data_IF_168425152928
#
_entry.id   IF_168425152928
#
_cell.length_a   1.000
_cell.length_b   1.000
_cell.length_c   1.000
_cell.angle_alpha   90.00
_cell.angle_beta   90.00
_cell.angle_gamma   90.00
#
_symmetry.space_group_name_H-M   'P 1'
#
loop_
_entity.id
_entity.type
_entity.pdbx_description
1 polymer ?
#
# COMPACT_ATOMS: atom_id res chain seq x y z
N UNK A 1 21.05 -7.27 -10.21
CA UNK A 1 19.66 -8.38 -10.41
C UNK A 1 20.43 -8.09 -11.97
N UNK A 2 19.99 -9.69 -12.28
CA UNK A 2 20.27 -10.03 -13.47
C UNK A 2 19.09 -9.73 -13.81
N UNK A 3 19.17 -8.90 -15.58
CA UNK A 3 18.34 -8.75 -16.86
C UNK A 3 17.57 -10.57 -17.15
N UNK A 4 19.17 -11.18 -17.34
CA UNK A 4 19.03 -12.57 -18.04
C UNK A 4 17.65 -13.69 -17.25
N UNK A 5 17.77 -13.70 -16.10
CA UNK A 5 16.82 -14.40 -15.39
C UNK A 5 15.13 -13.93 -15.36
N UNK A 6 15.19 -12.45 -15.80
CA UNK A 6 13.68 -11.79 -16.07
C UNK A 6 13.35 -12.39 -17.63
N UNK A 7 13.95 -12.73 -18.67
CA UNK A 7 13.53 -13.06 -19.58
C UNK A 7 12.65 -14.37 -20.00
N UNK A 8 11.31 -14.40 -19.79
CA UNK A 8 10.69 -15.80 -19.90
C UNK A 8 9.39 -15.19 -18.18
N UNK A 9 10.18 -14.77 -17.69
CA UNK A 9 8.98 -14.66 -16.25
C UNK A 9 7.92 -14.01 -16.82
N UNK A 10 6.64 -14.33 -16.78
CA UNK A 10 5.52 -13.29 -17.40
C UNK A 10 5.25 -13.11 -16.35
N UNK A 11 4.74 -11.64 -16.41
CA UNK A 11 4.11 -10.82 -15.36
C UNK A 11 2.79 -11.00 -15.13
N UNK A 12 1.95 -9.88 -14.63
CA UNK A 12 0.50 -10.45 -13.88
C UNK A 12 -0.67 -10.44 -15.36
N UNK A 13 0.05 -9.38 -16.04
CA UNK A 13 -0.98 -9.01 -17.29
C UNK A 13 -0.79 -10.25 -18.30
N UNK A 14 0.65 -11.24 -18.43
CA UNK A 14 0.50 -12.11 -19.26
C UNK A 14 -0.04 -13.57 -18.23
N UNK A 15 -0.44 -13.05 -16.95
CA UNK A 15 -1.29 -14.45 -16.36
C UNK A 15 -2.91 -14.21 -16.13
N UNK A 16 -2.95 -13.06 -16.63
CA UNK A 16 -4.57 -12.61 -16.72
C UNK A 16 -4.95 -12.56 -18.78
N UNK A 17 -4.06 -12.67 -19.44
CA UNK A 17 -4.42 -13.03 -21.27
C UNK A 17 -4.31 -14.48 -21.34
N UNK A 18 -3.32 -14.90 -20.29
CA UNK A 18 -3.43 -16.98 -21.01
C UNK A 18 -4.57 -17.43 -20.12
N UNK A 19 -5.14 -16.92 -19.06
CA UNK A 19 -6.80 -17.48 -18.45
C UNK A 19 -7.63 -17.02 -19.21
N UNK A 20 -7.66 -16.26 -19.96
CA UNK A 20 -8.97 -15.73 -20.72
C UNK A 20 -9.95 -16.98 -21.65
N UNK A 21 -9.15 -17.96 -21.86
CA UNK A 21 -10.44 -19.10 -22.54
C UNK A 21 -10.70 -19.89 -21.47
N UNK A 22 -10.27 -19.94 -20.30
CA UNK A 22 -11.04 -20.58 -19.24
C UNK A 22 -12.65 -20.12 -18.28
N UNK A 23 -13.32 -20.80 -18.11
CA UNK A 23 -15.02 -20.44 -17.72
C UNK A 23 -14.08 -19.16 -16.79
N UNK A 24 -13.43 -18.96 -15.73
CA UNK A 24 -13.22 -17.93 -14.78
C UNK A 24 -12.53 -16.88 -15.45
N UNK A 25 -12.23 -16.70 -16.83
CA UNK A 25 -11.12 -15.66 -17.37
C UNK A 25 -12.01 -14.63 -17.59
N UNK A 26 -11.10 -13.46 -17.30
CA UNK A 26 -11.13 -12.02 -17.96
C UNK A 26 -11.87 -12.01 -19.18
N UNK A 27 -12.69 -10.93 -19.57
CA UNK A 27 -12.59 -10.54 -20.97
C UNK A 27 -11.35 -9.48 -20.93
N UNK A 28 -11.91 -8.29 -22.43
CA UNK A 28 -10.69 -7.88 -22.39
C UNK A 28 -10.84 -6.27 -21.90
N UNK A 29 -11.78 -5.94 -22.04
CA UNK A 29 -12.44 -4.96 -20.91
C UNK A 29 -12.11 -5.13 -19.38
N UNK A 30 -12.06 -6.23 -18.98
CA UNK A 30 -12.07 -6.22 -17.53
C UNK A 30 -10.74 -6.46 -17.40
N UNK A 31 -9.53 -6.98 -18.27
CA UNK A 31 -8.02 -7.14 -18.47
C UNK A 31 -7.80 -5.41 -18.51
N UNK A 32 -8.27 -4.57 -18.90
CA UNK A 32 -7.76 -3.61 -19.26
C UNK A 32 -7.73 -2.63 -18.43
N UNK A 33 -9.08 -2.79 -17.20
CA UNK A 33 -9.67 -2.32 -16.40
C UNK A 33 -8.85 -2.76 -15.34
N UNK A 34 -8.64 -4.16 -14.69
CA UNK A 34 -7.69 -4.71 -13.79
C UNK A 34 -6.64 -4.61 -14.10
N UNK A 35 -6.13 -4.02 -14.67
CA UNK A 35 -4.42 -3.45 -15.22
C UNK A 35 -4.61 -2.40 -14.70
N UNK A 36 -5.42 -0.95 -15.16
CA UNK A 36 -5.22 0.30 -14.66
C UNK A 36 -5.37 0.52 -13.33
N UNK A 37 -6.68 -0.25 -12.63
CA UNK A 37 -6.59 -0.30 -11.21
C UNK A 37 -5.04 -1.05 -10.56
N UNK A 38 -4.27 -1.61 -10.82
CA UNK A 38 -3.71 -2.40 -10.53
C UNK A 38 -2.56 -1.56 -10.31
N UNK A 39 -2.36 -0.95 -11.60
CA UNK A 39 -1.23 -0.13 -11.76
C UNK A 39 -0.77 1.06 -10.75
N UNK A 40 -2.66 1.80 -11.03
CA UNK A 40 -3.10 3.10 -10.69
C UNK A 40 -2.48 3.28 -9.10
N UNK A 41 -3.12 2.01 -8.30
CA UNK A 41 -3.34 1.64 -7.04
C UNK A 41 -2.40 1.52 -6.11
N UNK A 42 -1.24 1.20 -6.99
CA UNK A 42 -0.01 0.24 -6.29
C UNK A 42 1.16 1.29 -6.29
N UNK A 43 0.95 2.07 -7.91
CA UNK A 43 1.82 3.32 -8.18
C UNK A 43 1.61 4.58 -6.86
N UNK A 44 0.69 5.23 -6.81
CA UNK A 44 0.10 6.68 -6.10
C UNK A 44 0.20 6.13 -4.59
N UNK A 45 0.11 4.85 -4.05
CA UNK A 45 0.02 4.59 -2.66
C UNK A 45 1.08 4.82 -2.39
N UNK A 46 2.41 4.00 -3.10
CA UNK A 46 3.95 3.58 -2.67
C UNK A 46 4.50 4.61 -2.80
N UNK A 47 3.73 6.27 -4.14
CA UNK A 47 4.62 7.33 -4.20
C UNK A 47 4.62 7.89 -2.91
N UNK A 48 3.34 8.15 -2.50
CA UNK A 48 2.91 8.97 -1.43
C UNK A 48 3.10 8.50 -0.49
N UNK A 49 3.38 7.29 0.05
CA UNK A 49 4.10 6.75 1.60
C UNK A 49 5.64 7.16 1.16
N UNK A 50 6.54 6.70 0.04
CA UNK A 50 7.81 7.00 -0.13
C UNK A 50 8.30 8.80 0.20
N UNK A 51 7.69 9.69 -0.38
CA UNK A 51 7.24 10.90 -0.32
C UNK A 51 7.12 11.41 1.46
N UNK A 52 5.90 10.79 1.93
CA UNK A 52 6.00 11.41 2.82
C UNK A 52 6.66 10.77 4.08
N UNK A 53 7.13 9.81 3.91
CA UNK A 53 8.34 9.03 4.88
C UNK A 53 9.53 10.10 4.83
N UNK A 54 10.08 10.32 3.73
CA UNK A 54 10.62 11.17 3.98
C UNK A 54 11.00 12.62 4.08
N UNK A 55 9.88 13.13 3.77
CA UNK A 55 9.38 14.35 4.26
C UNK A 55 9.35 14.16 5.86
N UNK A 56 8.57 13.80 6.84
CA UNK A 56 9.43 13.43 8.14
C UNK A 56 10.66 13.28 8.77
N UNK A 57 11.34 12.01 7.69
CA UNK A 57 13.03 11.79 8.09
C UNK A 57 13.30 12.98 8.47
N UNK A 58 13.23 13.89 6.90
CA UNK A 58 14.02 15.44 6.73
C UNK A 58 14.05 16.11 7.87
N UNK A 59 12.74 16.13 8.30
CA UNK A 59 12.14 16.95 9.53
C UNK A 59 13.00 16.80 10.85
N UNK A 60 13.21 15.63 10.96
CA UNK A 60 13.33 14.49 12.31
C UNK A 60 15.26 14.11 12.60
N UNK A 61 16.05 15.18 12.50
CA UNK A 61 17.12 15.11 12.21
C UNK A 61 17.92 13.66 13.47
N UNK A 62 17.12 13.62 14.39
CA UNK A 62 17.28 12.23 15.51
C UNK A 62 16.83 11.08 14.81
N UNK A 63 15.72 10.87 14.21
CA UNK A 63 15.07 9.72 13.63
C UNK A 63 15.43 10.03 12.14
N UNK A 64 16.19 10.14 11.28
CA UNK A 64 16.73 9.81 10.05
C UNK A 64 18.37 9.29 10.38
N UNK A 65 19.05 10.17 11.66
CA UNK A 65 20.35 9.23 12.22
C UNK A 65 20.40 7.71 12.86
N UNK A 66 19.30 7.57 13.80
CA UNK A 66 19.04 6.36 13.81
C UNK A 66 18.37 5.31 12.80
N UNK A 67 17.92 5.76 11.84
CA UNK A 67 17.25 4.95 11.14
C UNK A 67 18.69 4.64 9.96
N UNK A 68 19.67 5.82 9.59
CA UNK A 68 20.40 5.41 8.66
C UNK A 68 21.91 4.14 9.46
N UNK A 69 22.44 4.53 11.08
CA UNK A 69 22.84 3.59 12.19
C UNK A 69 22.38 2.52 11.34
N UNK A 70 21.13 2.17 11.63
CA UNK A 70 20.32 0.78 12.13
C UNK A 70 20.79 0.07 10.57
N UNK A 71 20.65 1.12 9.45
CA UNK A 71 20.77 0.19 7.89
C UNK A 71 21.87 -0.14 7.73
N UNK A 72 23.25 1.02 8.24
CA UNK A 72 24.79 0.83 8.19
C UNK A 72 25.11 0.06 9.01
N UNK A 73 24.82 -0.36 10.10
CA UNK A 73 25.19 -1.36 10.81
C UNK A 73 24.86 -2.97 10.80
N UNK A 74 24.16 -3.10 10.08
CA UNK A 74 23.17 -4.32 9.85
C UNK A 74 24.03 -4.59 7.94
N UNK A 75 24.06 -3.61 7.35
CA UNK A 75 24.55 -3.92 5.86
C UNK A 75 26.07 -3.39 5.56
N UNK A 76 26.91 -4.57 5.45
CA UNK A 76 28.41 -3.80 4.96
C UNK A 76 28.11 -3.46 3.43
N UNK A 77 27.19 -3.52 2.60
CA UNK A 77 26.93 -3.58 1.53
C UNK A 77 25.25 -3.76 0.56
N UNK A 78 24.51 -2.68 -0.27
CA UNK A 78 23.23 -2.67 -0.83
C UNK A 78 22.74 -4.54 -1.47
N UNK A 79 24.44 -4.91 -2.16
CA UNK A 79 23.86 -6.13 -2.42
C UNK A 79 23.04 -7.64 -1.60
N UNK A 80 23.16 -7.08 -0.63
CA UNK A 80 22.84 -7.64 1.34
C UNK A 80 21.80 -7.56 1.03
N UNK A 81 21.11 -6.53 0.65
CA UNK A 81 19.47 -6.19 0.80
C UNK A 81 18.93 -6.90 0.30
N UNK A 82 17.98 -7.93 0.74
CA UNK A 82 17.08 -8.98 0.04
C UNK A 82 15.44 -8.66 0.49
N UNK A 83 14.63 -9.23 0.12
CA UNK A 83 13.07 -9.01 0.84
C UNK A 83 13.07 -9.45 2.33
N UNK A 84 13.53 -10.70 2.76
CA UNK A 84 13.82 -11.28 3.73
C UNK A 84 14.84 -10.57 5.10
N UNK A 85 15.94 -10.30 4.72
CA UNK A 85 16.97 -9.41 5.36
C UNK A 85 16.54 -7.83 6.04
N UNK A 86 15.50 -7.69 4.65
CA UNK A 86 15.35 -5.72 4.73
C UNK A 86 14.12 -5.97 5.94
N UNK A 87 13.03 -6.80 5.99
CA UNK A 87 12.02 -6.92 6.88
C UNK A 87 12.77 -7.81 8.58
N UNK A 88 13.36 -8.33 8.54
CA UNK A 88 13.46 -8.92 10.06
C UNK A 88 14.90 -8.27 10.60
N UNK A 89 15.74 -7.80 9.62
CA UNK A 89 17.13 -7.04 10.32
C UNK A 89 17.31 -5.60 10.63
N UNK A 90 15.47 -5.14 10.18
CA UNK A 90 15.35 -3.56 10.29
C UNK A 90 14.08 -3.22 11.13
N UNK A 91 14.21 -3.48 12.21
CA UNK A 91 12.97 -3.28 12.95
C UNK A 91 12.39 -1.55 13.24
N UNK A 92 13.38 -0.71 13.48
CA UNK A 92 13.44 0.48 13.37
C UNK A 92 12.84 1.29 12.19
N UNK A 93 13.31 0.90 10.60
CA UNK A 93 13.26 1.07 9.77
C UNK A 93 11.82 1.35 9.17
N UNK A 94 10.82 0.18 9.85
CA UNK A 94 9.38 -0.08 9.67
C UNK A 94 8.60 0.87 10.06
N UNK A 95 9.18 1.32 11.49
CA UNK A 95 8.47 2.19 12.04
C UNK A 95 8.46 3.68 11.72
N UNK A 96 9.13 4.50 10.67
CA UNK A 96 9.25 5.54 9.83
C UNK A 96 7.62 5.50 8.61
N UNK A 97 8.23 4.63 8.68
CA UNK A 97 7.02 4.31 7.10
C UNK A 97 5.70 3.94 7.88
N UNK A 98 5.48 3.40 8.73
CA UNK A 98 3.88 3.05 9.92
C UNK A 98 3.76 4.66 9.91
N UNK A 99 4.61 5.46 10.66
CA UNK A 99 4.28 6.73 11.41
C UNK A 99 3.68 7.59 10.11
N UNK A 100 4.53 7.40 9.12
CA UNK A 100 4.24 8.07 8.00
C UNK A 100 2.86 8.12 7.26
N UNK A 101 2.02 7.12 6.90
CA UNK A 101 0.53 6.70 7.07
C UNK A 101 -0.20 6.53 7.72
N UNK A 102 0.22 6.69 9.01
CA UNK A 102 -0.54 6.94 10.28
C UNK A 102 -0.91 8.75 10.25
N UNK A 103 0.17 9.76 9.96
CA UNK A 103 -0.46 11.23 9.93
C UNK A 103 -0.52 11.15 8.57
N UNK A 104 0.02 11.14 7.60
CA UNK A 104 -0.88 10.76 5.98
C UNK A 104 -1.52 9.30 5.72
N UNK A 105 -2.69 9.20 5.52
CA UNK A 105 -2.77 7.90 5.09
C UNK A 105 -2.96 8.40 3.44
N UNK A 106 -3.04 7.12 2.86
CA UNK A 106 -2.49 7.68 1.23
C UNK A 106 -4.37 7.50 0.69
N UNK A 107 -5.66 7.12 1.07
CA UNK A 107 -6.95 7.53 1.35
C UNK A 107 -7.12 8.11 2.51
N UNK A 108 -7.93 8.94 2.88
CA UNK A 108 -8.63 9.13 3.97
C UNK A 108 -9.54 8.91 4.28
N UNK A 109 -10.17 8.36 3.09
CA UNK A 109 -11.51 8.12 3.52
C UNK A 109 -11.78 6.31 2.40
N UNK A 110 -12.21 5.54 2.86
CA UNK A 110 -11.78 4.10 2.05
C UNK A 110 -12.49 3.99 1.06
N UNK A 111 -12.77 3.24 0.06
CA UNK A 111 -13.49 3.04 -0.86
C UNK A 111 -15.30 2.92 -0.30
N UNK A 112 -16.59 3.05 -0.84
CA UNK A 112 -17.73 2.84 -0.53
C UNK A 112 -17.90 1.12 0.02
N UNK A 113 -18.35 1.20 0.96
CA UNK A 113 -19.26 -0.19 0.97
C UNK A 113 -20.45 0.31 1.11
N UNK A 114 -21.02 -0.90 0.60
CA UNK A 114 -22.99 -1.01 0.48
C UNK A 114 -23.67 -2.05 1.44
N UNK A 115 -24.14 -1.63 2.15
CA UNK A 115 -25.25 -2.08 3.53
C UNK A 115 -26.22 -3.49 1.81
N UNK A 116 -25.86 -4.39 2.30
CA UNK A 116 -26.80 -5.77 1.37
C UNK A 116 -28.72 -4.99 1.14
N UNK A 117 -28.79 -5.65 0.06
CA UNK A 117 -30.48 -5.24 -0.62
C UNK A 117 -31.57 -5.59 0.64
N UNK A 118 -31.16 -7.03 1.30
CA UNK A 118 -32.47 -7.43 1.78
C UNK A 118 -32.37 -7.60 3.36
N UNK A 119 -31.78 -7.07 3.72
CA UNK A 119 -31.16 -6.57 5.49
C UNK A 119 -30.63 -5.19 5.82
N UNK A 120 -31.21 -5.11 7.61
CA UNK A 120 -30.61 -3.66 8.18
C UNK A 120 -29.32 -4.43 8.43
N UNK A 121 -28.37 -3.39 8.23
CA UNK A 121 -27.33 -3.68 9.24
C UNK A 121 -26.59 -2.88 10.46
N UNK A 122 -26.63 -3.33 11.30
CA UNK A 122 -26.18 -2.33 12.89
C UNK A 122 -24.57 -2.66 12.94
N UNK A 123 -24.66 -1.50 13.38
CA UNK A 123 -23.26 -1.07 13.36
C UNK A 123 -23.30 -0.05 14.81
N UNK A 124 -22.01 -1.07 16.09
CA UNK A 124 -22.53 0.10 17.43
C UNK A 124 -23.89 0.59 17.49
N UNK A 125 -24.55 -0.07 17.62
CA UNK A 125 -26.39 0.56 18.20
C UNK A 125 -26.85 1.64 16.89
N UNK A 126 -26.40 1.19 15.75
CA UNK A 126 -26.60 2.28 15.20
C UNK A 126 -27.33 1.52 13.50
N UNK A 127 -28.54 1.80 13.19
CA UNK A 127 -29.25 0.96 12.36
C UNK A 127 -29.23 1.60 11.04
N UNK A 128 -28.70 0.87 9.97
CA UNK A 128 -28.10 1.41 8.41
C UNK A 128 -29.10 0.93 7.38
N UNK A 129 -29.84 1.56 6.85
CA UNK A 129 -31.01 0.70 6.20
C UNK A 129 -30.11 0.09 4.89
N UNK A 130 -31.44 -0.75 4.17
CA UNK A 130 -30.50 -1.67 3.20
C UNK A 130 -30.39 -0.53 1.88
N UNK A 131 -29.11 -1.05 0.90
CA UNK A 131 -28.71 -0.35 -0.58
C UNK A 131 -27.97 0.69 -0.11
N UNK A 132 -27.13 1.11 1.06
CA UNK A 132 -26.71 2.10 1.71
C UNK A 132 -25.20 2.19 1.14
N UNK A 133 -24.71 3.23 0.70
CA UNK A 133 -23.14 3.41 0.56
C UNK A 133 -23.03 4.28 1.68
N UNK A 134 -21.93 3.75 2.53
CA UNK A 134 -21.21 3.88 3.74
C UNK A 134 -19.60 4.04 3.41
N UNK A 135 -19.23 5.07 4.15
CA UNK A 135 -17.64 5.60 4.09
C UNK A 135 -17.22 5.50 5.37
N UNK A 136 -15.66 5.08 5.56
CA UNK A 136 -14.79 5.27 6.41
C UNK A 136 -13.81 6.57 6.45
N UNK A 137 -13.99 6.92 7.49
CA UNK A 137 -13.16 8.40 7.08
C UNK A 137 -11.89 8.08 8.40
N UNK A 138 -10.87 7.58 8.07
CA UNK A 138 -10.05 7.92 9.10
C UNK A 138 -9.51 9.25 9.71
N UNK A 139 -9.65 9.33 10.99
CA UNK A 139 -9.14 10.37 11.66
C UNK A 139 -8.29 11.02 11.52
N UNK A 140 -7.67 12.50 10.27
CA UNK A 140 -6.07 12.89 10.49
C UNK A 140 -6.38 13.36 11.48
N UNK A 141 -5.38 13.51 12.66
CA UNK A 141 -4.89 14.86 13.55
C UNK A 141 -4.53 15.83 12.60
N UNK A 142 -4.30 16.89 12.26
CA UNK A 142 -3.74 18.04 11.80
C UNK A 142 -3.29 18.78 13.11
N UNK A 143 -1.73 17.98 13.11
CA UNK A 143 -0.93 19.35 13.99
C UNK A 143 -0.59 20.69 13.55
N UNK A 144 -1.77 21.51 13.88
CA UNK A 144 -1.42 23.00 13.70
C UNK A 144 -0.01 23.14 14.74
N UNK A 145 1.50 23.20 13.83
CA UNK A 145 2.52 23.71 14.93
C UNK A 145 2.09 25.19 15.05
N UNK A 146 2.20 25.32 16.69
CA UNK A 146 2.24 26.26 17.34
C UNK A 146 3.60 26.62 18.41
#
# INVERSE_FOLDING_TARGET
MNDLEQQGRGDFLNDMVQKRKQPSGLNDLETIVNADILIGAGAETSAIRMTRTLFWLLRSPKVIAKAQEEVRSKFSSQYKVNFVTSTSELPFMVSPFTEAMWRHPPLPITLPRKTPENQRTIIRDNELPPNMRTYYARSVHTYTDS
#
